data_IF_915459085306
#
_entry.id   IF_915459085306
#
_cell.length_a   1.000
_cell.length_b   1.000
_cell.length_c   1.000
_cell.angle_alpha   90.00
_cell.angle_beta   90.00
_cell.angle_gamma   90.00
#
_symmetry.space_group_name_H-M   'P 1'
#
loop_
_entity.id
_entity.type
_entity.pdbx_description
1 polymer ?
#
# COMPACT_ATOMS: atom_id res chain seq x y z
N UNK A 1 23.66 -58.36 -12.33
CA UNK A 1 24.88 -57.14 -11.78
C UNK A 1 23.72 -56.32 -11.93
N UNK A 2 23.67 -55.40 -10.53
CA UNK A 2 22.85 -53.93 -10.91
C UNK A 2 23.17 -52.90 -11.64
N UNK A 3 22.56 -51.89 -12.46
CA UNK A 3 22.72 -50.68 -12.87
C UNK A 3 21.36 -50.05 -12.55
N UNK A 4 21.45 -48.70 -12.31
CA UNK A 4 20.36 -48.20 -11.20
C UNK A 4 19.86 -47.12 -12.25
N UNK A 5 18.09 -47.33 -11.78
CA UNK A 5 17.51 -46.08 -11.98
C UNK A 5 18.45 -44.58 -12.34
N UNK A 6 17.97 -43.57 -12.78
CA UNK A 6 18.28 -42.18 -12.92
C UNK A 6 17.09 -41.83 -11.86
N UNK A 7 16.99 -41.38 -10.98
CA UNK A 7 15.96 -40.77 -10.33
C UNK A 7 16.33 -39.59 -10.94
N UNK A 8 15.11 -38.59 -11.90
CA UNK A 8 15.20 -37.38 -12.17
C UNK A 8 14.66 -36.42 -10.85
N UNK A 9 15.54 -35.55 -10.32
CA UNK A 9 14.58 -35.13 -9.20
C UNK A 9 14.54 -33.84 -10.07
N UNK A 10 13.32 -33.83 -9.82
CA UNK A 10 12.75 -32.33 -10.82
C UNK A 10 12.15 -31.52 -9.80
N UNK A 11 13.37 -31.04 -9.30
CA UNK A 11 13.25 -29.40 -8.30
C UNK A 11 12.00 -28.64 -8.71
N UNK A 12 10.91 -28.46 -8.25
CA UNK A 12 9.62 -27.78 -8.63
C UNK A 12 10.24 -26.71 -7.84
N UNK A 13 11.01 -25.71 -8.44
CA UNK A 13 10.99 -24.09 -7.83
C UNK A 13 9.32 -23.40 -8.15
N UNK A 14 8.44 -23.78 -7.09
CA UNK A 14 7.24 -22.99 -7.23
C UNK A 14 7.37 -21.98 -6.89
N UNK A 15 7.85 -20.88 -7.58
CA UNK A 15 8.10 -19.40 -7.45
C UNK A 15 6.83 -19.25 -6.15
N UNK A 16 7.08 -18.80 -5.57
CA UNK A 16 6.00 -18.15 -4.57
C UNK A 16 5.94 -16.91 -4.74
N UNK A 17 5.10 -16.62 -5.94
CA UNK A 17 4.19 -15.27 -6.12
C UNK A 17 3.58 -15.00 -4.96
N UNK A 18 4.54 -14.14 -4.04
CA UNK A 18 3.89 -13.25 -2.84
C UNK A 18 2.77 -12.34 -3.73
N UNK A 19 1.72 -12.82 -3.51
CA UNK A 19 0.45 -11.70 -3.78
C UNK A 19 0.72 -10.75 -2.73
N UNK A 20 1.21 -9.57 -3.06
CA UNK A 20 1.32 -9.00 -2.34
C UNK A 20 0.53 -8.67 -1.67
N UNK A 21 -0.23 -8.52 -0.54
CA UNK A 21 -0.85 -8.43 0.07
C UNK A 21 -1.58 -6.78 0.43
N UNK A 22 -2.88 -6.45 -0.05
CA UNK A 22 -2.87 -4.69 -0.39
C UNK A 22 -4.44 -4.60 0.89
N UNK A 23 -4.97 -3.26 0.95
CA UNK A 23 -5.86 -2.61 1.16
C UNK A 23 -6.53 -1.96 0.20
N UNK A 24 -7.60 -2.14 -0.26
CA UNK A 24 -8.77 -1.17 -0.63
C UNK A 24 -9.44 -0.32 0.64
N UNK A 25 -9.28 1.27 -0.18
CA UNK A 25 -9.77 1.74 0.80
C UNK A 25 -10.61 2.91 0.11
N UNK A 26 -11.99 2.97 0.40
CA UNK A 26 -13.17 3.59 0.22
C UNK A 26 -13.96 4.27 1.41
N UNK A 27 -13.26 5.55 1.20
CA UNK A 27 -14.23 7.11 2.26
C UNK A 27 -15.04 7.29 1.56
N UNK A 28 -15.87 7.67 2.36
CA UNK A 28 -17.20 8.19 1.66
C UNK A 28 -17.32 9.79 2.59
N UNK A 29 -17.44 10.91 2.18
CA UNK A 29 -18.19 12.04 2.79
C UNK A 29 -18.93 11.94 3.88
N UNK A 30 -18.90 12.63 4.74
CA UNK A 30 -19.43 12.33 6.16
C UNK A 30 -21.21 13.26 5.87
N UNK A 31 -21.06 14.04 4.64
CA UNK A 31 -21.82 14.99 3.76
C UNK A 31 -21.44 16.29 2.94
N UNK A 32 -22.44 16.34 1.95
CA UNK A 32 -21.98 16.93 0.73
C UNK A 32 -21.32 18.64 0.96
N UNK A 33 -21.32 18.45 2.03
CA UNK A 33 -20.52 19.92 2.55
C UNK A 33 -19.08 20.08 2.89
N UNK A 34 -18.65 18.58 3.36
CA UNK A 34 -17.18 18.35 3.16
C UNK A 34 -16.20 17.12 2.15
N UNK A 35 -16.36 17.46 1.29
CA UNK A 35 -15.87 16.61 0.52
C UNK A 35 -14.37 15.85 0.80
N UNK A 36 -13.85 15.03 1.08
CA UNK A 36 -12.84 14.19 1.22
C UNK A 36 -11.86 14.34 0.27
N UNK A 37 -10.61 14.54 0.42
CA UNK A 37 -9.72 14.86 -0.81
C UNK A 37 -9.57 13.01 -1.10
N UNK A 38 -9.29 12.26 -0.68
CA UNK A 38 -9.49 10.71 -1.41
C UNK A 38 -11.12 10.39 -1.19
N UNK A 39 -11.03 9.71 -2.55
CA UNK A 39 -12.55 8.85 -2.18
C UNK A 39 -12.43 7.74 -2.61
N UNK A 40 -11.57 6.85 -3.40
CA UNK A 40 -10.94 5.63 -3.46
C UNK A 40 -9.32 5.58 -3.31
N UNK A 41 -8.62 4.78 -2.73
CA UNK A 41 -7.83 4.48 -2.62
C UNK A 41 -7.02 2.43 -2.44
N UNK A 42 -5.91 2.41 -2.75
CA UNK A 42 -5.37 0.88 -2.41
C UNK A 42 -4.05 1.48 -2.62
N UNK A 43 -3.99 0.74 -1.10
CA UNK A 43 -2.33 1.01 -0.16
C UNK A 43 -1.67 -0.38 -0.27
N UNK A 44 -0.63 -0.75 -0.46
CA UNK A 44 0.68 -1.71 -0.24
C UNK A 44 1.87 -1.09 1.13
N UNK A 45 2.36 -2.28 1.11
CA UNK A 45 4.03 -2.32 1.75
C UNK A 45 4.91 -2.92 0.83
N UNK A 46 5.76 -2.10 0.65
CA UNK A 46 6.83 -2.85 0.31
C UNK A 46 8.22 -2.94 0.93
N UNK A 47 8.82 -4.28 1.07
CA UNK A 47 9.98 -4.35 1.94
C UNK A 47 9.50 -4.48 3.91
N UNK A 48 8.22 -4.63 3.91
CA UNK A 48 7.53 -5.29 5.57
C UNK A 48 6.92 -6.34 5.21
N UNK A 49 6.98 -7.23 6.54
CA UNK A 49 6.59 -8.22 6.62
C UNK A 49 4.94 -8.11 5.96
N UNK A 50 4.76 -9.18 5.49
CA UNK A 50 3.50 -9.33 4.92
C UNK A 50 2.45 -9.37 5.96
N UNK A 51 2.56 -9.48 6.98
CA UNK A 51 1.49 -9.16 7.87
C UNK A 51 1.39 -8.13 8.21
N UNK A 52 2.09 -7.41 8.12
CA UNK A 52 2.26 -5.62 8.28
C UNK A 52 0.65 -5.17 7.33
N UNK A 53 0.26 -5.33 6.58
CA UNK A 53 -1.19 -5.45 5.94
C UNK A 53 -2.12 -5.94 6.68
N UNK A 54 -2.13 -6.90 7.23
CA UNK A 54 -2.98 -7.74 7.95
C UNK A 54 -3.77 -6.78 9.43
N UNK A 55 -2.50 -6.28 9.97
CA UNK A 55 -2.60 -5.22 10.92
C UNK A 55 -3.18 -3.86 10.29
N UNK A 56 -2.42 -3.33 9.62
CA UNK A 56 -2.83 -2.06 8.74
C UNK A 56 -4.39 -1.84 8.35
N UNK A 57 -4.76 -3.04 7.87
CA UNK A 57 -6.20 -3.02 6.98
C UNK A 57 -6.95 -3.94 7.60
N UNK A 58 -7.22 -3.51 8.65
CA UNK A 58 -8.11 -3.63 9.91
C UNK A 58 -9.18 -2.46 9.77
N UNK A 59 -10.22 -3.02 10.49
CA UNK A 59 -11.48 -1.62 10.58
C UNK A 59 -11.56 -1.51 11.99
N UNK A 60 -10.48 -2.10 12.88
CA UNK A 60 -11.01 -2.19 14.36
C UNK A 60 -10.70 -0.94 14.80
N UNK A 61 -9.80 0.32 13.91
CA UNK A 61 -9.84 1.50 15.08
C UNK A 61 -10.53 2.19 13.80
N UNK A 62 -11.78 1.96 14.77
CA UNK A 62 -13.03 2.90 14.08
C UNK A 62 -13.28 4.58 14.67
N UNK A 63 -11.93 5.37 14.71
CA UNK A 63 -12.52 6.69 14.76
C UNK A 63 -11.99 7.56 13.48
N UNK A 64 -13.16 8.29 13.51
CA UNK A 64 -13.57 9.53 12.79
C UNK A 64 -13.78 9.58 11.01
N UNK A 65 -13.72 8.65 10.34
CA UNK A 65 -14.04 8.68 8.82
C UNK A 65 -15.23 7.33 8.75
N UNK A 66 -16.18 7.58 7.89
CA UNK A 66 -16.88 6.77 7.33
C UNK A 66 -15.94 5.49 6.09
N UNK A 67 -14.40 4.88 6.57
CA UNK A 67 -13.54 4.59 5.69
C UNK A 67 -14.09 3.32 5.82
N UNK A 68 -14.31 2.41 4.71
CA UNK A 68 -14.50 1.16 4.30
C UNK A 68 -12.98 0.36 4.05
N UNK A 69 -12.41 -0.74 4.98
CA UNK A 69 -11.04 -1.42 4.45
C UNK A 69 -11.23 -2.00 3.91
N UNK A 70 -10.90 -2.77 3.21
CA UNK A 70 -10.84 -4.31 2.32
C UNK A 70 -9.54 -4.87 2.17
N UNK A 71 -9.12 -6.19 2.53
CA UNK A 71 -7.87 -6.70 2.28
C UNK A 71 -8.09 -7.51 0.82
N UNK A 72 -7.52 -7.12 0.24
CA UNK A 72 -7.22 -7.90 -1.31
C UNK A 72 -5.75 -8.49 -1.72
N UNK A 73 -6.20 -9.19 -2.55
CA UNK A 73 -4.85 -9.64 -3.18
C UNK A 73 -3.55 -8.90 -3.97
N UNK A 74 -4.49 -8.07 -4.15
CA UNK A 74 -3.25 -6.78 -5.40
C UNK A 74 -3.83 -5.51 -5.24
N UNK A 75 -3.44 -4.25 -4.92
CA UNK A 75 -4.42 -3.42 -5.98
C UNK A 75 -4.43 -2.90 -7.13
N UNK A 76 -5.27 -2.79 -8.05
CA UNK A 76 -5.84 -2.78 -9.48
C UNK A 76 -4.92 -2.11 -10.16
N UNK A 77 -4.73 -1.97 -11.06
CA UNK A 77 -3.82 -1.14 -12.27
C UNK A 77 -4.57 0.34 -12.55
N UNK A 78 -5.65 0.56 -12.52
CA UNK A 78 -6.36 1.50 -12.91
C UNK A 78 -6.38 2.69 -12.24
N UNK A 79 -5.59 3.06 -11.43
CA UNK A 79 -5.25 4.02 -10.60
C UNK A 79 -5.03 4.99 -11.80
N UNK A 80 -5.33 6.40 -11.10
CA UNK A 80 -4.68 7.52 -12.16
C UNK A 80 -3.45 8.27 -11.50
N UNK A 81 -2.72 7.66 -10.12
CA UNK A 81 -1.87 8.25 -9.73
C UNK A 81 -0.95 7.25 -8.52
N UNK A 82 0.16 7.87 -8.39
CA UNK A 82 0.27 6.95 -6.61
C UNK A 82 1.62 7.62 -6.12
N UNK A 83 1.28 7.74 -4.90
CA UNK A 83 2.17 8.18 -4.14
C UNK A 83 2.73 7.83 -3.47
N UNK A 84 4.47 7.52 -3.15
CA UNK A 84 5.54 6.40 -2.71
C UNK A 84 5.95 7.23 -1.39
N UNK A 85 6.00 6.78 -0.58
CA UNK A 85 6.99 7.29 0.84
C UNK A 85 7.45 6.29 1.55
N UNK A 86 8.25 6.89 2.57
CA UNK A 86 8.98 5.48 3.42
C UNK A 86 8.13 6.01 4.85
N UNK A 87 7.56 4.74 5.16
CA UNK A 87 6.88 4.55 6.54
C UNK A 87 6.97 5.22 7.81
N UNK A 88 6.29 5.83 8.87
CA UNK A 88 7.08 5.57 9.91
C UNK A 88 6.57 3.96 11.03
N UNK A 89 6.57 4.14 12.36
CA UNK A 89 6.23 2.90 12.98
C UNK A 89 5.11 3.01 13.11
N UNK A 90 4.34 4.69 13.29
CA UNK A 90 2.79 4.47 13.22
C UNK A 90 2.47 4.05 12.28
N UNK A 91 3.25 4.00 11.17
CA UNK A 91 2.17 3.39 9.98
C UNK A 91 1.11 2.48 9.80
N UNK A 92 1.92 1.23 10.54
CA UNK A 92 0.79 0.02 10.93
C UNK A 92 -0.73 0.65 11.12
N UNK A 93 -0.97 1.64 12.42
CA UNK A 93 -2.05 2.15 12.47
C UNK A 93 -2.69 3.33 11.65
N UNK A 94 -1.90 3.74 10.88
CA UNK A 94 -2.25 5.05 10.23
C UNK A 94 -1.41 4.97 8.71
N UNK A 95 -1.81 4.33 7.48
CA UNK A 95 -0.78 4.34 6.38
C UNK A 95 -0.45 5.50 6.17
N UNK A 96 -1.16 6.86 6.22
CA UNK A 96 -0.54 8.06 5.66
C UNK A 96 0.27 8.51 6.73
N UNK A 97 0.89 7.72 7.82
CA UNK A 97 2.08 7.98 9.18
C UNK A 97 3.37 7.85 7.92
N UNK A 98 3.86 8.64 7.33
CA UNK A 98 5.17 8.93 6.38
C UNK A 98 6.59 9.96 7.26
N UNK A 99 7.74 9.35 6.78
CA UNK A 99 8.59 10.37 7.72
C UNK A 99 8.88 11.42 6.43
N UNK A 100 9.05 12.53 6.66
CA UNK A 100 9.12 14.12 5.77
C UNK A 100 10.65 13.87 5.50
N UNK A 101 11.21 12.80 5.60
CA UNK A 101 12.45 12.86 5.13
C UNK A 101 12.97 11.15 4.34
N UNK A 102 13.34 11.44 3.07
CA UNK A 102 13.18 10.27 2.50
C UNK A 102 14.24 9.29 3.04
N UNK A 103 13.87 8.15 3.51
CA UNK A 103 14.62 6.84 3.46
C UNK A 103 15.29 7.43 5.18
N UNK A 104 14.59 8.09 5.61
CA UNK A 104 14.17 7.94 7.30
C UNK A 104 13.32 7.28 7.76
N UNK A 105 13.46 5.47 7.73
CA UNK A 105 12.37 4.73 8.40
C UNK A 105 12.83 4.80 9.74
N UNK A 106 11.84 4.63 10.73
CA UNK A 106 12.03 4.50 11.91
C UNK A 106 12.78 2.80 12.38
N UNK A 107 13.98 3.40 13.53
CA UNK A 107 14.69 2.45 13.79
C UNK A 107 14.48 1.04 14.05
N UNK A 108 13.17 0.55 13.64
CA UNK A 108 12.05 -0.54 14.17
C UNK A 108 11.99 -1.10 12.63
N UNK A 109 11.84 -0.15 11.61
CA UNK A 109 11.90 -0.52 10.03
C UNK A 109 12.81 -1.11 9.42
N UNK A 110 12.39 -1.71 8.52
CA UNK A 110 13.06 -2.20 7.56
C UNK A 110 14.18 -0.97 6.45
N UNK A 111 14.67 -1.18 6.00
CA UNK A 111 15.67 -0.01 5.29
C UNK A 111 14.77 0.17 3.79
N UNK A 112 14.14 -0.30 3.11
CA UNK A 112 13.63 -0.37 1.91
C UNK A 112 11.70 -0.50 2.42
N UNK A 113 11.63 -0.57 3.45
CA UNK A 113 10.44 -0.10 3.82
C UNK A 113 9.65 1.14 2.95
N UNK A 114 8.61 0.68 1.91
CA UNK A 114 7.63 1.93 1.65
C UNK A 114 6.35 1.84 1.70
N UNK A 115 5.15 2.85 1.90
CA UNK A 115 4.29 2.22 1.65
C UNK A 115 3.62 2.88 0.22
N UNK A 116 3.15 2.49 -0.62
CA UNK A 116 2.75 3.23 -2.23
C UNK A 116 1.04 2.58 -2.09
N UNK A 117 0.85 4.34 -1.61
CA UNK A 117 -0.59 4.91 -2.45
C UNK A 117 -1.18 4.81 -3.08
N UNK A 118 -1.99 4.33 -4.03
CA UNK A 118 -2.53 4.46 -5.52
C UNK A 118 -3.86 4.94 -5.40
N UNK A 119 -4.03 5.93 -6.04
CA UNK A 119 -5.21 6.92 -6.47
C UNK A 119 -6.41 6.27 -7.32
N UNK A 120 -6.84 5.99 -7.00
CA UNK A 120 -8.65 5.89 -8.44
C UNK A 120 -9.45 6.95 -8.13
N UNK A 121 -9.60 7.57 -7.77
CA UNK A 121 -10.38 8.49 -7.33
C UNK A 121 -10.29 9.47 -6.09
N UNK A 122 -10.51 10.99 -6.70
CA UNK A 122 -9.93 11.70 -5.73
C UNK A 122 -10.85 12.89 -6.15
N UNK A 123 -11.47 13.47 -5.02
CA UNK A 123 -11.93 15.09 -5.46
C UNK A 123 -10.80 16.21 -5.71
N UNK A 124 -9.90 16.07 -5.47
CA UNK A 124 -8.54 16.77 -5.39
C UNK A 124 -7.32 16.46 -5.52
N UNK A 125 -7.10 16.19 -6.74
CA UNK A 125 -5.87 14.76 -7.38
C UNK A 125 -4.77 16.32 -7.15
N UNK A 126 -4.61 17.70 -7.18
CA UNK A 126 -3.69 18.41 -7.17
C UNK A 126 -3.57 18.71 -5.19
N UNK A 127 -4.53 18.55 -4.65
CA UNK A 127 -4.11 18.43 -3.22
C UNK A 127 -3.45 16.97 -2.78
N UNK A 128 -4.18 16.00 -3.42
CA UNK A 128 -3.48 14.64 -2.62
C UNK A 128 -1.86 14.71 -3.39
N UNK A 129 -1.77 15.21 -4.46
CA UNK A 129 -0.29 15.51 -4.91
C UNK A 129 0.74 16.25 -3.35
N UNK A 130 -0.38 17.28 -3.32
CA UNK A 130 0.62 18.31 -2.53
C UNK A 130 0.66 17.66 -0.88
N UNK A 131 -0.15 17.15 -0.73
CA UNK A 131 -0.09 16.07 0.69
C UNK A 131 0.54 14.76 0.52
N UNK A 132 1.13 14.31 -0.24
CA UNK A 132 1.85 13.40 -0.41
C UNK A 132 3.31 14.11 -0.17
N UNK A 133 3.67 15.12 -1.11
CA UNK A 133 4.90 15.47 -1.00
C UNK A 133 5.63 15.94 0.26
N UNK A 134 4.35 17.04 0.68
CA UNK A 134 4.54 17.52 2.12
C UNK A 134 5.00 16.43 2.98
N UNK A 135 4.38 15.38 2.78
CA UNK A 135 4.58 14.22 3.89
C UNK A 135 5.51 13.09 3.29
N UNK A 136 6.83 13.92 2.64
CA UNK A 136 8.20 13.15 2.48
C UNK A 136 7.89 12.17 1.31
N UNK A 137 6.95 12.13 0.94
CA UNK A 137 6.39 11.04 -0.58
C UNK A 137 6.86 11.33 -2.02
N UNK A 138 6.85 10.44 -2.96
CA UNK A 138 7.53 10.39 -4.40
C UNK A 138 5.84 10.36 -4.91
N UNK A 139 5.55 11.83 -6.00
CA UNK A 139 4.24 11.47 -6.65
C UNK A 139 4.27 11.14 -8.05
N UNK A 140 3.34 9.92 -8.69
CA UNK A 140 3.98 10.03 -10.18
C UNK A 140 2.14 9.60 -10.54
N UNK A 141 2.27 10.48 -11.51
CA UNK A 141 0.63 10.16 -12.10
C UNK A 141 0.70 9.54 -13.51
N UNK A 142 -0.05 8.51 -13.50
CA UNK A 142 -0.33 7.80 -14.81
C UNK A 142 -0.36 8.63 -15.80
N UNK A 143 0.10 8.27 -17.77
CA UNK A 143 -0.17 8.90 -18.30
C UNK A 143 -1.45 8.35 -18.90
N UNK A 144 -2.48 9.60 -18.91
CA UNK A 144 -4.02 9.10 -19.54
C UNK A 144 -3.86 8.51 -20.70
N UNK A 145 -4.10 7.19 -20.93
CA UNK A 145 -4.32 6.59 -22.28
C UNK A 145 -5.50 6.99 -23.35
#
# INVERSE_FOLDING_TARGET
MNVRLPITLLLILTSSTALADACDVVTRGQSDQVPTVEQHTCYRYEGMPPEAIDWSCSNENKEMMPTTKNKVAACASNHVASCKATPTQEALANPHSTSKAPDHEGALLPKNARVVTYYYAANDLVQAKIDCEKAGGEWASQPVK
#
